data_IF_496469193887
#
_entry.id   IF_496469193887
#
_cell.length_a   1.000
_cell.length_b   1.000
_cell.length_c   1.000
_cell.angle_alpha   90.00
_cell.angle_beta   90.00
_cell.angle_gamma   90.00
#
_symmetry.space_group_name_H-M   'P 1'
#
loop_
_entity.id
_entity.type
_entity.pdbx_description
1 polymer ?
#
# COMPACT_ATOMS: atom_id res chain seq x y z
N UNK A 1 -5.23 13.33 1.08
CA UNK A 1 -4.29 14.20 2.23
C UNK A 1 -2.27 13.72 1.65
N UNK A 2 -2.12 12.65 1.67
CA UNK A 2 -1.06 12.03 1.66
C UNK A 2 -0.61 12.17 0.38
N UNK A 3 -1.20 11.30 -0.21
CA UNK A 3 -0.84 11.28 -1.77
C UNK A 3 -0.78 12.35 -2.49
N UNK A 4 -1.99 13.97 -1.88
CA UNK A 4 -1.66 15.26 -2.67
C UNK A 4 -0.61 15.92 -2.01
N UNK A 5 0.11 15.55 -1.08
CA UNK A 5 1.59 16.02 -0.29
C UNK A 5 2.34 15.35 -1.06
N UNK A 6 2.63 14.30 -1.05
CA UNK A 6 3.24 13.74 -2.33
C UNK A 6 3.44 14.21 -3.78
N UNK A 7 2.16 14.28 -4.10
CA UNK A 7 1.94 14.82 -5.87
C UNK A 7 2.18 16.38 -5.82
N UNK A 8 2.06 17.63 -4.77
CA UNK A 8 2.65 18.68 -4.80
C UNK A 8 4.05 18.48 -4.80
N UNK A 9 4.42 17.75 -4.01
CA UNK A 9 6.00 18.20 -3.75
C UNK A 9 7.21 17.39 -5.34
N UNK A 10 6.43 16.21 -6.07
CA UNK A 10 6.52 15.84 -7.40
C UNK A 10 6.09 16.82 -7.96
N UNK A 11 5.40 17.13 -8.22
CA UNK A 11 5.35 18.97 -8.89
C UNK A 11 6.84 19.70 -9.33
N UNK A 12 7.32 19.86 -7.99
CA UNK A 12 8.77 20.72 -8.17
C UNK A 12 9.84 20.51 -8.86
N UNK A 13 9.77 20.95 -9.67
CA UNK A 13 11.22 20.88 -11.06
C UNK A 13 12.77 20.72 -10.59
N UNK A 14 12.85 21.92 -9.49
CA UNK A 14 13.97 22.09 -8.74
C UNK A 14 14.50 20.74 -7.56
N UNK A 15 15.53 20.05 -8.40
CA UNK A 15 15.88 18.79 -7.36
C UNK A 15 16.35 18.89 -5.69
N UNK A 16 16.71 20.20 -5.35
CA UNK A 16 17.04 20.38 -4.04
C UNK A 16 16.07 20.86 -3.64
N UNK A 17 15.47 21.60 -4.20
CA UNK A 17 13.72 22.22 -3.32
C UNK A 17 13.30 21.07 -2.96
N UNK A 18 13.01 20.00 -3.88
CA UNK A 18 12.10 19.24 -3.61
C UNK A 18 12.69 17.82 -2.48
N UNK A 19 13.95 17.94 -2.55
CA UNK A 19 14.91 16.93 -1.44
C UNK A 19 14.34 17.52 -0.09
N UNK A 20 14.27 18.78 -0.03
CA UNK A 20 14.19 19.79 1.03
C UNK A 20 12.41 19.63 1.34
N UNK A 21 11.83 19.60 0.71
CA UNK A 21 10.07 19.31 0.74
C UNK A 21 9.96 17.98 1.39
N UNK A 22 10.69 16.54 0.64
CA UNK A 22 10.20 15.62 0.96
C UNK A 22 11.26 15.06 2.57
N UNK A 23 12.21 15.86 2.97
CA UNK A 23 12.79 16.11 4.00
C UNK A 23 11.84 16.05 5.15
N UNK A 24 11.67 17.47 5.15
CA UNK A 24 10.64 17.89 5.87
C UNK A 24 9.39 17.80 6.28
N UNK A 25 8.59 17.73 5.46
CA UNK A 25 7.44 17.30 4.90
C UNK A 25 6.43 15.68 5.19
N UNK A 26 7.63 14.26 5.25
CA UNK A 26 7.11 13.21 4.30
C UNK A 26 8.40 12.87 5.41
N UNK A 27 9.91 12.93 5.54
CA UNK A 27 10.85 11.76 5.68
C UNK A 27 10.70 12.06 7.23
N UNK A 28 10.71 12.78 7.93
CA UNK A 28 11.26 13.54 9.09
C UNK A 28 9.65 13.25 10.37
N UNK A 29 8.95 13.98 9.51
CA UNK A 29 7.38 13.41 10.08
C UNK A 29 7.37 11.48 10.37
N UNK A 30 7.67 10.88 9.47
CA UNK A 30 7.33 9.70 9.46
C UNK A 30 8.14 8.66 10.04
N UNK A 31 9.59 8.93 9.90
CA UNK A 31 10.82 8.71 11.03
C UNK A 31 9.95 9.06 12.47
N UNK A 32 9.73 10.14 13.25
CA UNK A 32 9.56 10.56 14.82
C UNK A 32 8.06 10.02 14.93
N UNK A 33 6.85 9.92 13.94
CA UNK A 33 5.52 9.59 14.53
C UNK A 33 5.59 7.66 14.21
N UNK A 34 6.74 7.41 13.32
CA UNK A 34 6.86 5.38 13.21
C UNK A 34 7.69 5.25 14.46
N UNK A 35 8.94 6.54 15.28
CA UNK A 35 9.70 5.89 16.29
C UNK A 35 8.78 5.46 17.55
N UNK A 36 7.81 6.59 17.54
CA UNK A 36 7.03 6.83 18.65
C UNK A 36 5.88 5.57 18.47
N UNK A 37 5.32 5.22 17.38
CA UNK A 37 4.39 4.48 17.34
C UNK A 37 5.03 2.83 17.63
N UNK A 38 6.44 2.56 17.41
CA UNK A 38 6.93 1.38 17.69
C UNK A 38 6.71 1.27 19.14
N UNK A 39 7.52 2.47 19.93
CA UNK A 39 7.62 2.70 21.66
C UNK A 39 6.31 2.33 22.42
N UNK A 40 5.37 3.36 21.58
CA UNK A 40 4.43 2.61 22.09
C UNK A 40 3.32 1.44 22.16
N UNK A 41 3.64 0.91 20.93
CA UNK A 41 3.06 -0.68 20.65
C UNK A 41 3.88 -1.38 21.78
N UNK A 42 5.18 -1.18 21.72
CA UNK A 42 6.01 -2.15 22.72
C UNK A 42 5.52 -1.81 23.92
N UNK A 43 5.80 -0.85 24.46
CA UNK A 43 5.48 -0.61 25.94
C UNK A 43 3.56 -0.71 26.55
N UNK A 44 2.89 -1.16 25.77
CA UNK A 44 1.58 -0.67 26.09
C UNK A 44 1.07 -2.27 26.32
N UNK A 45 1.75 -3.33 25.56
CA UNK A 45 1.28 -4.87 26.41
C UNK A 45 2.31 -5.52 25.80
N UNK A 46 3.39 -5.36 26.34
CA UNK A 46 5.11 -6.56 26.19
C UNK A 46 4.19 -7.74 26.94
N UNK A 47 4.57 -9.17 26.28
CA UNK A 47 5.24 -9.31 25.10
C UNK A 47 3.77 -9.61 23.88
N UNK A 48 2.71 -9.11 23.81
CA UNK A 48 1.74 -9.51 23.07
C UNK A 48 1.86 -8.28 22.05
N UNK A 49 2.78 -7.56 21.57
CA UNK A 49 2.86 -6.79 20.41
C UNK A 49 3.25 -7.62 19.51
N UNK A 50 4.04 -9.14 19.43
CA UNK A 50 4.09 -9.73 18.62
C UNK A 50 2.78 -10.76 18.14
N UNK A 51 2.17 -10.70 19.36
CA UNK A 51 0.98 -11.37 18.49
C UNK A 51 -0.27 -10.85 17.88
N UNK A 52 -0.78 -11.65 16.90
CA UNK A 52 -1.81 -11.11 15.97
C UNK A 52 -2.89 -10.93 16.01
N UNK A 53 -3.69 -9.63 15.82
CA UNK A 53 -4.79 -9.34 16.25
C UNK A 53 -5.31 -8.51 17.11
N UNK A 54 -3.79 -7.67 18.34
CA UNK A 54 -4.10 -7.01 18.96
C UNK A 54 -4.08 -5.38 18.63
N UNK A 55 -4.46 -4.29 19.67
CA UNK A 55 -3.91 -3.09 19.39
C UNK A 55 -2.81 -2.47 19.35
N UNK A 56 -1.70 -3.07 20.17
CA UNK A 56 -0.93 -2.97 20.33
C UNK A 56 0.31 -3.40 18.99
N UNK A 57 -0.06 -4.75 18.42
CA UNK A 57 0.32 -5.43 17.22
C UNK A 57 0.67 -4.58 16.08
N UNK A 58 -0.88 -3.67 16.03
CA UNK A 58 -1.31 -3.15 15.32
C UNK A 58 -0.78 -1.45 15.06
N UNK A 59 -0.75 -1.30 16.20
CA UNK A 59 0.25 0.28 16.09
C UNK A 59 1.55 0.16 15.95
N UNK A 60 2.39 -0.85 16.65
CA UNK A 60 3.47 -1.40 16.12
C UNK A 60 3.67 -1.71 15.21
N UNK A 61 3.29 -2.37 13.87
CA UNK A 61 3.16 -2.68 12.74
C UNK A 61 3.20 -1.39 11.84
N UNK A 62 1.94 -0.53 12.81
CA UNK A 62 1.99 1.32 11.53
C UNK A 62 3.33 2.05 11.43
N UNK A 63 4.22 1.73 13.18
CA UNK A 63 5.33 2.64 13.09
C UNK A 63 6.39 1.83 12.51
N UNK A 64 6.35 0.66 12.42
CA UNK A 64 7.76 -0.12 11.46
C UNK A 64 7.20 0.03 9.93
N UNK A 65 5.92 0.50 9.65
CA UNK A 65 5.58 0.34 8.12
C UNK A 65 5.81 1.85 7.13
N UNK A 66 5.83 2.84 8.81
CA UNK A 66 6.56 4.53 8.61
C UNK A 66 7.83 4.58 8.32
N UNK A 67 8.35 3.75 9.33
CA UNK A 67 9.80 3.81 8.73
C UNK A 67 10.63 3.46 7.64
N UNK A 68 10.09 2.02 7.74
CA UNK A 68 10.10 1.49 6.28
C UNK A 68 10.34 2.14 5.07
N UNK A 69 9.26 3.03 5.34
CA UNK A 69 8.54 3.85 3.88
C UNK A 69 9.24 4.66 3.69
N UNK A 70 10.12 5.50 4.87
CA UNK A 70 10.95 6.45 5.14
C UNK A 70 12.03 6.12 4.33
N UNK A 71 12.98 4.84 5.18
CA UNK A 71 13.88 4.72 4.26
C UNK A 71 13.91 4.19 2.50
N UNK A 72 12.74 3.57 2.81
CA UNK A 72 12.88 3.40 1.20
C UNK A 72 12.86 4.62 0.08
N UNK A 73 12.49 5.93 0.77
CA UNK A 73 12.13 7.03 0.17
C UNK A 73 13.65 7.81 0.08
N UNK A 74 14.21 7.62 1.30
CA UNK A 74 15.93 8.14 1.21
C UNK A 74 16.43 7.42 -0.06
N UNK A 75 16.44 5.76 0.19
CA UNK A 75 17.09 5.41 -1.22
C UNK A 75 16.68 5.55 -2.74
N UNK A 76 15.37 5.78 -3.03
CA UNK A 76 14.68 6.83 -3.94
C UNK A 76 15.28 7.64 -4.13
N UNK A 77 14.93 8.78 -3.19
CA UNK A 77 15.56 10.50 -3.59
C UNK A 77 16.79 10.71 -3.50
N UNK A 78 17.75 10.01 -2.78
CA UNK A 78 19.19 9.78 -2.39
C UNK A 78 19.58 9.81 -3.86
N UNK A 79 19.24 8.65 -4.46
CA UNK A 79 20.00 7.89 -6.00
C UNK A 79 21.01 6.94 -5.29
N UNK A 80 21.03 6.57 -3.86
CA UNK A 80 21.58 5.44 -3.50
C UNK A 80 22.12 4.20 -4.27
N UNK A 81 20.73 4.18 -4.87
CA UNK A 81 20.71 2.84 -6.06
C UNK A 81 20.08 3.69 -7.13
N UNK A 82 20.98 3.67 -8.23
CA UNK A 82 20.24 3.94 -9.50
C UNK A 82 19.35 2.93 -10.09
N UNK A 83 18.11 3.09 -9.01
CA UNK A 83 17.11 2.03 -9.97
C UNK A 83 16.69 2.76 -11.40
N UNK A 84 17.16 2.08 -11.85
CA UNK A 84 16.11 2.18 -13.59
C UNK A 84 15.04 2.05 -13.30
N UNK A 85 14.07 2.92 -13.95
CA UNK A 85 12.59 3.45 -14.07
C UNK A 85 12.05 1.51 -14.55
N UNK A 86 12.28 0.54 -14.12
CA UNK A 86 11.78 -0.62 -14.72
C UNK A 86 10.87 -1.10 -13.67
N UNK A 87 9.83 0.06 -13.15
CA UNK A 87 8.97 -0.65 -11.66
C UNK A 87 8.42 -2.01 -11.90
N UNK A 88 8.07 -2.49 -13.53
CA UNK A 88 7.26 -3.81 -13.72
C UNK A 88 6.78 -4.59 -12.64
N UNK A 89 8.01 -4.94 -11.74
CA UNK A 89 7.76 -5.46 -10.72
C UNK A 89 6.76 -4.98 -9.23
N UNK A 90 7.55 -4.14 -8.75
CA UNK A 90 6.30 -3.02 -7.60
C UNK A 90 5.21 -2.83 -8.60
N UNK A 91 5.03 -2.90 -9.76
CA UNK A 91 3.94 -2.05 -10.47
C UNK A 91 2.96 -3.41 -10.24
N UNK A 92 2.98 -4.90 -10.88
CA UNK A 92 2.16 -5.58 -10.60
C UNK A 92 1.84 -5.93 -9.59
N UNK A 93 2.37 -5.97 -8.08
CA UNK A 93 2.38 -6.13 -7.14
C UNK A 93 1.34 -5.45 -6.38
N UNK A 94 1.69 -3.84 -6.62
CA UNK A 94 0.64 -3.08 -6.34
C UNK A 94 -0.54 -2.76 -6.85
N UNK A 95 -0.56 -3.24 -8.01
CA UNK A 95 -2.12 -3.10 -9.29
C UNK A 95 -2.92 -4.78 -8.82
N UNK A 96 -2.09 -5.18 -8.24
CA UNK A 96 -2.80 -6.59 -8.00
C UNK A 96 -3.17 -7.06 -5.76
N UNK A 97 -2.39 -6.04 -5.67
CA UNK A 97 -2.50 -5.83 -3.86
C UNK A 97 -3.64 -6.47 -3.09
N UNK A 98 -4.73 -6.34 -3.61
CA UNK A 98 -5.75 -6.96 -2.85
C UNK A 98 -6.06 -7.84 -3.52
N UNK A 99 -5.86 -8.39 -4.46
CA UNK A 99 -6.02 -9.85 -5.19
C UNK A 99 -5.43 -10.84 -4.46
N UNK A 100 -4.32 -10.12 -4.55
CA UNK A 100 -2.69 -11.31 -3.91
C UNK A 100 -3.12 -11.15 -2.56
N UNK A 101 -4.11 -10.35 -1.71
CA UNK A 101 -4.37 -10.33 0.12
C UNK A 101 -5.30 -11.17 -0.28
N UNK A 102 -6.52 -11.66 -1.28
CA UNK A 102 -7.58 -12.32 -0.70
C UNK A 102 -7.09 -13.68 -0.98
N UNK A 103 -6.19 -14.16 -2.07
CA UNK A 103 -5.37 -15.55 -2.77
C UNK A 103 -4.43 -15.77 -1.59
N UNK A 104 -3.63 -14.96 -0.84
CA UNK A 104 -2.95 -15.36 0.56
C UNK A 104 -4.14 -16.02 1.15
N UNK A 105 -4.85 -15.18 1.69
CA UNK A 105 -5.75 -15.71 2.54
C UNK A 105 -6.75 -17.32 2.24
N UNK A 106 -6.98 -17.44 1.01
CA UNK A 106 -7.45 -18.85 0.28
C UNK A 106 -5.79 -19.71 0.62
N UNK A 107 -4.58 -19.15 0.07
CA UNK A 107 -3.55 -20.26 0.11
C UNK A 107 -3.34 -20.77 1.78
N UNK A 108 -3.68 -19.93 2.59
CA UNK A 108 -3.52 -20.52 3.99
C UNK A 108 -4.28 -21.56 4.41
N UNK A 109 -5.69 -21.52 4.01
CA UNK A 109 -6.46 -22.35 3.98
C UNK A 109 -6.27 -23.69 3.26
N UNK A 110 -5.54 -23.63 2.18
CA UNK A 110 -4.99 -24.76 1.94
C UNK A 110 -3.85 -25.43 2.14
N UNK A 111 -2.99 -24.45 2.66
CA UNK A 111 -1.76 -24.58 3.30
C UNK A 111 -1.42 -24.86 4.65
N UNK A 112 -2.85 -24.82 5.48
CA UNK A 112 -3.00 -24.67 7.07
C UNK A 112 -2.46 -26.38 7.03
N UNK A 113 -1.94 -26.55 8.22
CA UNK A 113 -1.06 -27.54 9.20
C UNK A 113 0.04 -28.42 8.42
N UNK A 114 0.08 -27.91 6.88
CA UNK A 114 1.06 -28.38 6.26
C UNK A 114 2.86 -28.03 6.10
N UNK A 115 3.12 -26.61 6.79
CA UNK A 115 3.99 -25.76 6.74
C UNK A 115 4.20 -25.76 8.53
N UNK A 116 5.11 -26.31 8.42
CA UNK A 116 6.78 -26.29 9.76
C UNK A 116 7.08 -24.60 9.89
N UNK A 117 7.32 -24.60 11.06
CA UNK A 117 8.18 -23.04 11.28
C UNK A 117 9.70 -22.71 10.65
N UNK A 118 10.28 -24.14 10.70
CA UNK A 118 11.25 -24.76 9.75
C UNK A 118 11.11 -24.28 8.09
N UNK A 119 10.04 -25.15 7.95
CA UNK A 119 9.97 -24.98 6.14
C UNK A 119 9.07 -23.66 5.60
N UNK A 120 8.77 -22.83 6.99
CA UNK A 120 7.73 -21.40 6.31
C UNK A 120 8.89 -20.86 5.24
N UNK A 121 10.38 -20.53 5.98
CA UNK A 121 11.38 -19.43 5.22
C UNK A 121 11.85 -20.19 3.87
N UNK A 122 11.27 -21.04 3.36
CA UNK A 122 11.74 -21.69 2.18
C UNK A 122 10.06 -21.43 1.20
N UNK A 123 9.54 -21.92 1.84
CA UNK A 123 8.07 -21.61 1.26
C UNK A 123 7.82 -20.58 0.73
N UNK A 124 8.23 -19.29 1.36
CA UNK A 124 7.82 -18.27 1.77
C UNK A 124 8.16 -17.28 0.26
N UNK A 125 10.07 -17.51 0.31
CA UNK A 125 10.24 -16.54 -1.36
C UNK A 125 10.10 -17.75 -1.95
N UNK A 126 9.53 -19.09 -1.83
CA UNK A 126 8.83 -19.35 -3.47
C UNK A 126 7.47 -19.14 -3.82
N UNK A 127 6.72 -19.12 -2.61
CA UNK A 127 5.11 -18.71 -3.16
C UNK A 127 5.57 -17.17 -3.30
N UNK A 128 5.96 -16.06 -2.70
CA UNK A 128 6.26 -15.15 -3.64
C UNK A 128 6.92 -14.87 -5.20
N UNK A 129 7.86 -15.90 -5.40
CA UNK A 129 8.44 -16.44 -6.80
C UNK A 129 7.25 -16.35 -7.89
N UNK A 130 6.33 -17.56 -7.65
CA UNK A 130 5.25 -18.35 -7.88
C UNK A 130 4.66 -17.12 -7.97
N UNK A 131 3.85 -15.89 -7.59
CA UNK A 131 2.92 -15.19 -7.58
C UNK A 131 3.34 -14.34 -8.69
N UNK A 132 5.01 -14.12 -8.17
CA UNK A 132 5.30 -12.51 -9.38
C UNK A 132 5.13 -13.40 -10.58
N UNK A 133 5.82 -15.02 -10.97
CA UNK A 133 5.29 -14.97 -11.52
C UNK A 133 3.86 -15.49 -12.95
N UNK A 134 3.19 -15.65 -12.01
CA UNK A 134 1.56 -15.62 -12.68
C UNK A 134 0.96 -14.22 -12.29
N UNK A 135 1.42 -13.29 -11.61
CA UNK A 135 0.81 -11.83 -12.30
C UNK A 135 1.62 -11.59 -13.13
N UNK A 136 3.00 -11.44 -13.66
CA UNK A 136 3.69 -11.12 -14.92
C UNK A 136 2.71 -12.05 -16.33
N UNK A 137 1.99 -13.06 -15.83
CA UNK A 137 1.61 -14.06 -17.33
C UNK A 137 -0.45 -13.49 -17.23
N UNK A 138 -0.66 -13.02 -16.18
CA UNK A 138 -1.93 -12.58 -15.95
C UNK A 138 -2.07 -11.49 -16.56
N UNK A 139 -1.21 -10.58 -15.84
CA UNK A 139 -1.21 -9.02 -16.72
C UNK A 139 -1.45 -8.49 -17.66
N UNK A 140 -0.97 -8.84 -18.87
CA UNK A 140 -1.03 -8.65 -20.32
C UNK A 140 -2.51 -9.46 -20.82
N UNK A 141 -2.76 -10.42 -19.99
CA UNK A 141 -4.12 -11.55 -20.85
C UNK A 141 -5.37 -10.73 -20.45
N UNK A 142 -5.36 -10.50 -18.74
CA UNK A 142 -6.48 -10.09 -17.75
C UNK A 142 -6.77 -8.83 -17.65
N UNK A 143 -5.28 -8.02 -17.63
CA UNK A 143 -5.48 -6.80 -16.98
C UNK A 143 -6.44 -6.55 -15.61
N UNK A 144 -7.55 -5.55 -15.97
CA UNK A 144 -8.37 -5.12 -14.64
C UNK A 144 -9.81 -6.03 -14.86
N UNK A 145 -9.80 -6.84 -14.94
CA UNK A 145 -10.78 -8.29 -14.85
C UNK A 145 -10.53 -9.01 -14.14
N UNK A 146 -9.61 -8.82 -13.25
CA UNK A 146 -8.98 -9.64 -12.35
C UNK A 146 -8.81 -9.20 -10.97
N UNK A 147 -8.14 -7.63 -11.27
CA UNK A 147 -8.17 -6.82 -9.71
C UNK A 147 -9.26 -6.16 -9.17
N UNK A 148 -9.42 -7.07 -8.23
CA UNK A 148 -10.09 -6.66 -7.31
C UNK A 148 -10.51 -5.15 -7.29
N UNK A 149 -9.23 -4.86 -6.75
CA UNK A 149 -8.64 -3.07 -6.70
C UNK A 149 -8.97 -2.41 -7.80
N UNK A 150 -9.13 -2.44 -9.15
CA UNK A 150 -9.48 -2.02 -10.08
C UNK A 150 -11.32 -1.96 -10.18
N UNK A 151 -11.57 -3.15 -10.44
CA UNK A 151 -13.29 -3.30 -10.50
C UNK A 151 -14.28 -2.51 -9.18
N UNK A 152 -13.89 -2.46 -7.74
CA UNK A 152 -13.75 -1.43 -6.33
C UNK A 152 -13.63 -0.04 -7.63
N UNK A 153 -12.80 0.23 -7.88
CA UNK A 153 -12.68 1.76 -8.51
C UNK A 153 -13.68 2.08 -9.84
N UNK A 154 -13.16 1.33 -10.67
CA UNK A 154 -14.92 1.59 -11.42
C UNK A 154 -16.14 1.54 -10.78
N UNK A 155 -16.55 0.92 -9.57
CA UNK A 155 -18.09 0.91 -9.03
C UNK A 155 -17.88 2.48 -8.37
N UNK A 156 -16.97 2.75 -7.48
CA UNK A 156 -16.70 3.88 -6.90
C UNK A 156 -17.08 5.39 -7.71
N UNK A 157 -16.27 4.73 -9.38
CA UNK A 157 -16.47 5.80 -10.40
C UNK A 157 -18.50 5.91 -10.30
N UNK A 158 -18.59 4.74 -11.15
CA UNK A 158 -20.12 4.87 -11.41
C UNK A 158 -21.22 5.67 -10.04
N UNK A 159 -20.68 4.98 -8.93
CA UNK A 159 -21.40 5.34 -7.95
C UNK A 159 -21.21 7.15 -7.71
N UNK A 160 -20.21 7.78 -8.28
CA UNK A 160 -20.06 9.15 -7.91
C UNK A 160 -20.99 9.60 -9.27
N UNK A 161 -20.81 9.62 -10.30
CA UNK A 161 -21.76 10.11 -11.25
C UNK A 161 -22.67 9.58 -10.63
N UNK A 162 -23.46 9.10 -10.30
CA UNK A 162 -24.93 8.66 -10.38
C UNK A 162 -25.26 9.90 -9.25
N UNK A 163 -24.33 9.56 -7.49
CA UNK A 163 -24.85 10.80 -7.25
C UNK A 163 -24.76 12.19 -7.48
N UNK A 164 -23.76 12.81 -8.40
CA UNK A 164 -23.75 13.99 -8.92
C UNK A 164 -24.84 14.26 -9.76
N UNK A 165 -25.35 13.46 -10.93
CA UNK A 165 -26.43 13.37 -12.00
C UNK A 165 -27.94 13.59 -10.89
N UNK A 166 -27.95 13.26 -9.69
CA UNK A 166 -29.04 12.77 -8.56
C UNK A 166 -29.16 14.48 -8.15
N UNK A 167 -27.98 14.80 -7.80
CA UNK A 167 -27.62 16.24 -6.81
C UNK A 167 -28.21 17.27 -8.04
N UNK A 168 -27.83 17.21 -9.25
CA UNK A 168 -27.90 18.30 -10.50
C UNK A 168 -29.75 17.67 -11.00
N UNK A 169 -30.17 16.75 -10.66
CA UNK A 169 -31.93 16.88 -11.22
C UNK A 169 -32.81 17.48 -10.18
N UNK A 170 -32.40 17.07 -8.55
CA UNK A 170 -32.96 17.54 -7.43
C UNK A 170 -32.47 19.38 -7.37
N UNK A 171 -31.57 20.03 -7.83
CA UNK A 171 -31.15 21.23 -8.15
C UNK A 171 -32.04 21.98 -9.22
N UNK A 172 -32.44 20.98 -10.25
CA UNK A 172 -33.12 21.90 -10.92
C UNK A 172 -34.69 21.69 -10.55
N UNK A 173 -34.93 20.58 -9.76
CA UNK A 173 -36.58 20.24 -9.58
C UNK A 173 -36.54 21.37 -8.49
N UNK A 174 -36.39 22.01 -7.76
CA UNK A 174 -36.18 23.05 -6.66
C UNK A 174 -35.99 24.47 -7.62
N UNK A 175 -35.37 24.59 -8.36
CA UNK A 175 -35.60 25.82 -9.54
C UNK A 175 -36.82 25.85 -9.93
N UNK A 176 -37.41 25.06 -10.33
CA UNK A 176 -38.91 25.09 -11.23
C UNK A 176 -40.19 24.99 -9.51
N UNK A 177 -40.14 25.20 -8.67
CA UNK A 177 -41.23 25.93 -7.53
C UNK A 177 -40.90 26.71 -7.30
#
# INVERSE_FOLDING_TARGET
>A
MFGDVIYEIYLINEQKERRFAIKNKVLLPSLIIGSILIIIGVLSLFPSFLSHATVSSTVYSLGVILISTSVLLIIEEFEVINVERSYRFFFYYSYYSFTIYFAHNVLYFILFESVNALTIWIFMPLTFLIISLLLRIIYPKLRDKVSIKAQVGKLSARLAIYVKERSKSREIEKRRL
#
